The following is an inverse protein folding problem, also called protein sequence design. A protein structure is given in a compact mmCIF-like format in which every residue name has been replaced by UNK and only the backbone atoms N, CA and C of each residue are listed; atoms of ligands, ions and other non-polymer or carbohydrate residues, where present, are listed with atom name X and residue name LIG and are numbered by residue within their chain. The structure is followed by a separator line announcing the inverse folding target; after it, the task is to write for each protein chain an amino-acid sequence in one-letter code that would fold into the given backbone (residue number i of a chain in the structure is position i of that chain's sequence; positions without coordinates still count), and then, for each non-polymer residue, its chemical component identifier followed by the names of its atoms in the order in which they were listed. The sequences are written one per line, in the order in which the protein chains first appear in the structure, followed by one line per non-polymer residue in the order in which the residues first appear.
data_IF_715337378991
#
_entry.id   IF_715337378991
#
_cell.length_a   1.000
_cell.length_b   1.000
_cell.length_c   1.000
_cell.angle_alpha   90.00
_cell.angle_beta   90.00
_cell.angle_gamma   90.00
#
_symmetry.space_group_name_H-M   'P 1'
#
loop_
_entity.id
_entity.type
_entity.pdbx_description
1 polymer ?
#
# COMPACT_ATOMS: atom_id res chain seq x y z
N UNK A 1 -24.79 -12.46 9.04
CA UNK A 1 -23.22 -12.43 9.75
C UNK A 1 -22.82 -11.94 8.36
N UNK A 2 -21.86 -10.66 8.62
CA UNK A 2 -21.12 -10.09 8.05
C UNK A 2 -19.87 -10.79 7.55
N UNK A 3 -19.61 -10.82 5.88
CA UNK A 3 -18.39 -11.53 5.38
C UNK A 3 -17.27 -10.31 6.21
N UNK A 4 -16.31 -10.97 6.33
CA UNK A 4 -15.01 -10.48 6.68
C UNK A 4 -14.53 -10.08 5.06
N UNK A 5 -13.74 -8.99 5.48
CA UNK A 5 -13.10 -8.16 4.51
C UNK A 5 -11.85 -7.85 5.33
N UNK A 6 -11.22 -8.36 3.50
CA UNK A 6 -9.80 -8.96 3.42
C UNK A 6 -8.48 -7.51 3.07
N UNK A 7 -7.56 -7.00 3.14
CA UNK A 7 -6.22 -6.04 2.99
C UNK A 7 -5.27 -6.83 2.66
N UNK A 8 -4.62 -6.86 1.59
CA UNK A 8 -2.88 -7.50 1.24
C UNK A 8 -2.28 -6.06 1.40
N UNK A 9 -0.99 -6.38 2.38
CA UNK A 9 0.07 -5.48 2.89
C UNK A 9 1.22 -5.93 2.54
N UNK A 10 2.42 -5.71 1.58
CA UNK A 10 3.46 -6.65 1.77
C UNK A 10 4.55 -5.18 2.17
N UNK A 11 5.50 -6.06 2.74
CA UNK A 11 6.92 -5.07 3.15
C UNK A 11 7.72 -5.25 2.02
N UNK A 12 8.46 -4.67 1.49
CA UNK A 12 9.40 -4.98 0.59
C UNK A 12 11.08 -3.94 1.07
N UNK A 13 11.76 -4.40 0.42
CA UNK A 13 13.83 -3.59 0.45
C UNK A 13 13.25 -1.93 0.19
N UNK A 14 14.39 -1.10 0.78
CA UNK A 14 14.21 0.40 0.46
C UNK A 14 14.23 0.46 -1.01
N UNK A 15 15.48 -0.37 -1.57
CA UNK A 15 15.42 -0.44 -3.18
C UNK A 15 14.37 -0.54 -3.86
N UNK A 16 13.82 -1.79 -3.21
CA UNK A 16 12.11 -2.08 -4.11
C UNK A 16 11.29 -0.70 -3.99
N UNK A 17 10.92 -0.28 -2.68
CA UNK A 17 10.14 0.72 -2.69
C UNK A 17 10.27 1.73 -3.43
N UNK A 18 11.35 2.14 -3.42
CA UNK A 18 12.13 3.64 -4.66
C UNK A 18 11.61 2.79 -5.76
N UNK A 19 11.76 1.83 -6.21
CA UNK A 19 11.71 1.28 -8.00
C UNK A 19 10.35 1.34 -8.01
N UNK A 20 9.30 0.63 -7.41
CA UNK A 20 7.69 0.68 -7.47
C UNK A 20 7.26 2.08 -7.50
N UNK A 21 7.83 3.37 -6.52
CA UNK A 21 7.36 4.12 -7.05
C UNK A 21 7.80 5.04 -7.59
N UNK A 22 8.78 4.39 -8.91
CA UNK A 22 9.13 5.36 -9.67
C UNK A 22 9.19 4.43 -11.29
N UNK A 23 10.42 3.96 -12.38
CA UNK A 23 9.75 3.31 -13.59
C UNK A 23 9.25 2.19 -13.46
N UNK A 24 9.55 1.35 -12.60
CA UNK A 24 9.08 -0.19 -12.18
C UNK A 24 10.28 -1.13 -12.74
N UNK A 25 11.62 -0.90 -12.45
CA UNK A 25 12.92 -1.41 -13.40
C UNK A 25 13.35 -2.85 -13.33
N UNK A 26 13.35 -2.96 -11.48
CA UNK A 26 13.43 -4.13 -11.23
C UNK A 26 12.56 -5.43 -11.43
N UNK A 27 12.55 -6.69 -11.61
CA UNK A 27 11.93 -7.33 -11.88
C UNK A 27 11.26 -7.91 -10.59
N UNK A 28 11.44 -8.20 -9.61
CA UNK A 28 10.29 -8.12 -8.74
C UNK A 28 9.24 -7.03 -8.29
N UNK A 29 9.48 -5.39 -8.73
CA UNK A 29 8.53 -4.95 -9.18
C UNK A 29 7.60 -4.63 -10.54
N UNK A 30 8.13 -5.05 -11.50
CA UNK A 30 7.45 -5.41 -12.97
C UNK A 30 6.28 -6.74 -12.35
N UNK A 31 6.80 -7.85 -11.46
CA UNK A 31 6.00 -8.56 -11.12
C UNK A 31 4.82 -8.04 -9.78
N UNK A 32 5.43 -7.58 -9.39
CA UNK A 32 3.97 -7.00 -8.20
C UNK A 32 3.22 -5.94 -8.94
N UNK A 33 3.49 -5.28 -10.05
CA UNK A 33 2.54 -4.54 -10.71
C UNK A 33 1.77 -5.82 -11.55
N UNK A 34 2.04 -6.46 -12.21
CA UNK A 34 1.58 -7.51 -13.14
C UNK A 34 0.36 -8.28 -12.33
N UNK A 35 0.97 -8.20 -11.26
CA UNK A 35 0.34 -9.24 -10.31
C UNK A 35 -1.02 -8.09 -10.14
N UNK A 36 -0.86 -7.24 -9.26
CA UNK A 36 -1.88 -5.66 -8.97
C UNK A 36 -2.85 -6.15 -10.54
N UNK A 37 -2.89 -5.56 -11.89
CA UNK A 37 -2.77 -5.42 -12.97
C UNK A 37 -3.95 -6.42 -13.48
N UNK A 38 -3.37 -7.35 -13.15
CA UNK A 38 -4.12 -8.85 -13.35
C UNK A 38 -5.19 -8.52 -12.55
N UNK A 39 -5.58 -8.48 -11.42
CA UNK A 39 -6.34 -8.11 -10.59
C UNK A 39 -6.81 -7.11 -10.69
N UNK A 40 -6.35 -6.04 -11.29
CA UNK A 40 -7.67 -4.58 -11.88
C UNK A 40 -7.13 -3.92 -9.98
N UNK A 41 -6.24 -4.12 -9.72
CA UNK A 41 -5.71 -3.45 -8.32
C UNK A 41 -4.25 -2.59 -8.24
N UNK A 42 -3.80 -1.61 -7.70
CA UNK A 42 -3.32 -0.55 -7.63
C UNK A 42 -2.53 -0.93 -6.10
N UNK A 43 -0.89 -0.78 -6.19
CA UNK A 43 -0.40 -1.04 -5.06
C UNK A 43 -0.14 0.43 -4.56
N UNK A 44 -0.55 0.49 -3.56
CA UNK A 44 -0.27 2.02 -3.09
C UNK A 44 0.38 2.39 -1.58
N UNK A 45 1.73 2.89 -2.15
CA UNK A 45 2.58 3.05 -0.85
C UNK A 45 1.97 3.66 0.82
N UNK A 46 2.08 2.69 1.75
CA UNK A 46 1.18 3.12 3.28
C UNK A 46 1.73 4.82 3.05
N UNK A 47 3.05 5.16 3.11
CA UNK A 47 3.49 6.76 3.82
C UNK A 47 2.51 7.56 2.37
N UNK A 48 2.97 7.76 1.04
CA UNK A 48 1.92 8.50 0.02
C UNK A 48 0.39 8.31 0.45
N UNK A 49 -0.31 7.32 1.26
CA UNK A 49 -1.49 7.28 1.38
C UNK A 49 -1.79 8.33 2.88
N UNK A 50 -0.82 8.30 3.59
CA UNK A 50 -0.92 9.23 4.72
C UNK A 50 -0.58 10.24 4.39
N UNK A 51 -0.17 10.59 3.50
CA UNK A 51 0.75 12.21 3.10
C UNK A 51 -0.55 13.04 2.49
N UNK A 52 -1.49 12.01 1.33
CA UNK A 52 -2.60 12.20 0.59
C UNK A 52 -3.44 12.37 1.79
N UNK A 53 -4.40 11.54 2.55
CA UNK A 53 -5.20 11.67 3.69
C UNK A 53 -4.45 13.26 4.83
N UNK A 54 -3.49 13.25 4.88
CA UNK A 54 -3.50 15.11 5.56
C UNK A 54 -3.33 16.06 4.48
N UNK A 55 -2.94 15.89 3.27
CA UNK A 55 -3.36 17.01 2.50
C UNK A 55 -4.68 17.03 2.27
N UNK A 56 -5.45 15.89 2.16
CA UNK A 56 -7.24 16.66 1.81
C UNK A 56 -7.64 16.86 2.96
N UNK A 57 -7.17 16.19 4.25
CA UNK A 57 -7.66 17.30 5.28
C UNK A 57 -7.53 18.74 5.61
N UNK A 58 -5.96 19.30 5.34
CA UNK A 58 -5.71 20.59 4.77
C UNK A 58 -6.88 20.99 4.60
N UNK A 59 -6.92 20.79 3.15
CA UNK A 59 -7.63 21.15 1.99
C UNK A 59 -9.04 21.21 2.41
N UNK A 60 -9.87 20.28 3.43
CA UNK A 60 -11.12 20.53 3.30
C UNK A 60 -11.63 20.98 4.90
N UNK A 61 -10.61 21.12 5.93
CA UNK A 61 -10.91 21.21 7.32
C UNK A 61 -10.82 19.69 7.89
N UNK A 62 -9.49 20.23 8.95
CA UNK A 62 -8.98 19.18 9.60
C UNK A 62 -10.19 18.52 11.08
N UNK A 63 -11.06 18.93 10.77
CA UNK A 63 -12.30 18.95 11.97
C UNK A 63 -13.21 17.38 11.35
N UNK A 64 -12.97 16.99 10.33
CA UNK A 64 -13.99 15.85 9.95
C UNK A 64 -12.81 14.25 10.02
N UNK A 65 -11.14 14.51 10.23
CA UNK A 65 -10.33 14.08 9.76
C UNK A 65 -9.79 13.49 11.39
N UNK A 66 -10.66 12.55 12.05
CA UNK A 66 -10.18 11.94 13.35
C UNK A 66 -8.79 11.26 13.71
N UNK A 67 -7.88 10.88 12.43
CA UNK A 67 -6.72 10.68 12.24
C UNK A 67 -6.00 11.74 11.84
N UNK A 68 -6.41 12.73 11.51
CA UNK A 68 -4.84 14.28 10.89
C UNK A 68 -3.94 13.77 11.60
N UNK A 69 -4.08 14.52 13.32
CA UNK A 69 -2.97 14.79 13.97
C UNK A 69 -1.90 13.33 14.42
N UNK A 70 -2.79 11.73 14.34
CA UNK A 70 -1.87 11.20 14.68
C UNK A 70 -1.06 10.61 13.07
N UNK A 71 -1.59 10.53 11.90
CA UNK A 71 -0.88 10.89 11.20
C UNK A 71 0.10 11.20 10.46
N UNK A 72 -0.36 12.63 10.56
CA UNK A 72 0.69 13.67 10.92
C UNK A 72 2.26 13.56 10.99
N UNK A 73 2.43 13.32 12.59
CA UNK A 73 3.17 12.90 13.71
C UNK A 73 3.64 11.65 12.82
N UNK A 74 2.91 10.69 12.28
CA UNK A 74 3.26 9.51 12.09
C UNK A 74 4.51 9.40 10.82
N UNK A 75 3.61 10.32 9.47
CA UNK A 75 4.62 11.15 8.58
C UNK A 75 6.23 12.02 9.14
N UNK A 76 6.15 12.64 10.07
CA UNK A 76 6.62 13.58 10.47
C UNK A 76 8.15 12.78 11.25
N UNK A 77 8.01 11.60 11.47
CA UNK A 77 8.82 11.18 12.57
C UNK A 77 9.75 10.27 11.28
N UNK A 78 11.01 10.51 11.59
CA UNK A 78 11.84 9.40 10.45
C UNK A 78 11.76 7.85 10.72
N UNK A 79 11.71 7.67 11.46
CA UNK A 79 11.89 6.05 12.07
C UNK A 79 10.88 5.67 11.53
N UNK A 80 9.24 6.10 11.53
CA UNK A 80 7.68 5.72 11.25
C UNK A 80 7.97 6.00 9.31
N UNK A 81 8.33 6.91 9.10
CA UNK A 81 8.45 7.01 7.77
C UNK A 81 9.46 6.37 6.73
N UNK A 82 10.51 5.87 7.31
CA UNK A 82 10.98 4.74 6.69
C UNK A 82 10.50 3.21 6.65
N UNK A 83 9.95 3.19 7.80
CA UNK A 83 9.14 1.99 7.71
C UNK A 83 7.44 1.91 7.02
N UNK A 84 7.20 3.25 6.76
CA UNK A 84 6.07 2.71 5.98
C UNK A 84 5.96 3.20 4.78
N UNK A 85 7.36 3.77 4.23
CA UNK A 85 8.32 3.65 2.84
C UNK A 85 8.41 2.44 2.10
N UNK A 86 8.36 1.33 3.05
CA UNK A 86 8.35 0.51 2.61
C UNK A 86 7.80 -1.04 2.73
N UNK A 87 6.18 -0.36 3.10
CA UNK A 87 5.00 -0.67 3.15
C UNK A 87 4.35 -0.31 2.05
N UNK A 88 3.57 -1.37 1.40
CA UNK A 88 2.54 -1.27 -0.08
C UNK A 88 1.23 -2.00 0.59
N UNK A 89 0.27 -1.43 0.52
CA UNK A 89 -0.83 -2.27 0.28
C UNK A 89 -1.97 -2.01 -1.39
N UNK A 90 -2.47 -3.04 -1.67
CA UNK A 90 -2.92 -3.53 -2.62
C UNK A 90 -4.71 -2.57 -2.64
N UNK A 91 -4.93 -1.97 -3.51
CA UNK A 91 -6.33 -1.12 -3.65
C UNK A 91 -7.19 -1.74 -4.78
N UNK A 92 -8.45 -2.14 -4.71
CA UNK A 92 -8.93 -2.17 -5.91
C UNK A 92 -9.76 -0.74 -6.08
N UNK A 93 -9.39 0.20 -6.84
CA UNK A 93 -9.97 1.28 -7.35
C UNK A 93 -9.63 2.12 -6.16
N UNK A 94 -11.07 2.97 -5.29
CA UNK A 94 -10.61 3.49 -4.27
C UNK A 94 -10.75 2.21 -2.91
N UNK A 95 -10.91 1.07 -3.19
CA UNK A 95 -11.62 0.34 -2.30
C UNK A 95 -10.73 -0.42 -1.53
N UNK A 96 -10.08 -0.17 -0.42
CA UNK A 96 -8.84 -0.75 0.34
C UNK A 96 -8.73 -2.25 0.95
N UNK A 97 -10.51 -2.69 1.36
CA UNK A 97 -10.37 -4.17 1.88
C UNK A 97 -11.69 -4.91 0.61
N UNK A 98 -11.58 -5.90 0.81
CA UNK A 98 -12.16 -6.70 -0.17
C UNK A 98 -12.32 -8.11 -0.05
N UNK A 99 -13.15 -8.70 -0.52
CA UNK A 99 -13.93 -10.59 -0.40
C UNK A 99 -12.48 -11.36 -0.37
N UNK A 100 -12.65 -12.13 0.68
CA UNK A 100 -11.60 -13.32 0.96
C UNK A 100 -10.90 -13.47 -0.42
N UNK A 101 -11.64 -14.07 -1.37
CA UNK A 101 -11.29 -15.08 -2.85
C UNK A 101 -10.58 -13.87 -3.35
N UNK A 102 -10.90 -12.82 -3.63
CA UNK A 102 -9.86 -11.70 -4.54
C UNK A 102 -8.63 -11.88 -3.69
N UNK A 103 -8.59 -11.37 -2.17
CA UNK A 103 -7.69 -11.48 -1.05
C UNK A 103 -6.29 -12.78 -1.29
N UNK A 104 -7.41 -13.93 -1.53
CA UNK A 104 -6.20 -15.41 -1.56
C UNK A 104 -5.76 -15.43 -2.70
N UNK A 105 -6.55 -14.79 -3.80
CA UNK A 105 -5.96 -14.85 -5.34
C UNK A 105 -4.10 -14.29 -5.95
N UNK A 106 -4.78 -13.00 -5.06
CA UNK A 106 -3.70 -12.01 -4.82
C UNK A 106 -2.42 -12.95 -4.12
N UNK A 107 -2.75 -13.21 -2.65
CA UNK A 107 -1.90 -14.03 -1.89
C UNK A 107 -0.81 -14.92 -2.49
N UNK A 108 -1.82 -15.76 -3.37
CA UNK A 108 -1.48 -17.17 -4.09
C UNK A 108 -0.29 -16.47 -5.15
N UNK A 109 -0.51 -15.65 -5.41
CA UNK A 109 0.58 -14.83 -6.59
C UNK A 109 1.84 -14.33 -6.04
N UNK A 110 1.54 -13.59 -5.13
CA UNK A 110 3.15 -13.07 -4.33
C UNK A 110 3.41 -14.44 -4.47
N UNK A 111 3.05 -15.27 -3.25
CA UNK A 111 3.58 -16.84 -2.99
C UNK A 111 4.82 -17.58 -3.82
N UNK A 112 4.06 -17.60 -4.97
CA UNK A 112 4.81 -18.04 -6.02
C UNK A 112 6.43 -17.02 -6.37
N UNK A 113 5.99 -15.74 -5.94
CA UNK A 113 7.43 -15.26 -6.19
C UNK A 113 8.47 -15.22 -5.24
N UNK A 114 9.79 -16.20 -5.87
CA UNK A 114 10.62 -16.73 -4.77
C UNK A 114 11.91 -15.70 -4.79
N UNK A 115 11.47 -14.51 -4.27
CA UNK A 115 12.54 -13.15 -4.16
C UNK A 115 12.85 -13.07 -2.62
N UNK A 116 13.66 -12.46 -1.85
CA UNK A 116 14.21 -12.23 -0.84
C UNK A 116 14.13 -10.87 -0.44
N UNK A 117 13.32 -10.01 -1.31
CA UNK A 117 12.95 -8.92 -1.20
C UNK A 117 11.81 -8.23 -0.90
N UNK A 118 10.90 -9.15 -0.79
CA UNK A 118 9.31 -9.21 -0.50
C UNK A 118 9.40 -9.80 0.60
#
# INVERSE_FOLDING_TARGET
MSEWLYQIRIKVTENISNDLRDMYQQNLSKNLKKIAEYHKMVLVCTYDAFEAYCVEAEQNGIDGYGLYHWTKATIEDPLKKAKHLKSFAFYLGEDQIYPKELASSVQNQLKKINNKEL
#
